data_IF_613605325984
#
_entry.id   IF_613605325984
#
_cell.length_a   1.000
_cell.length_b   1.000
_cell.length_c   1.000
_cell.angle_alpha   90.00
_cell.angle_beta   90.00
_cell.angle_gamma   90.00
#
_symmetry.space_group_name_H-M   'P 1'
#
loop_
_entity.id
_entity.type
_entity.pdbx_description
1 polymer ?
#
# COMPACT_ATOMS: atom_id res chain seq x y z
N UNK A 1 -23.00 -53.75 20.71
CA UNK A 1 -23.01 -52.43 21.32
C UNK A 1 -21.25 -52.16 21.65
N UNK A 2 -21.33 -50.60 20.67
CA UNK A 2 -22.21 -49.31 21.04
C UNK A 2 -21.46 -48.93 19.41
N UNK A 3 -22.50 -48.56 18.75
CA UNK A 3 -22.91 -47.11 17.65
C UNK A 3 -22.63 -46.05 18.70
N UNK A 4 -21.99 -44.90 17.77
CA UNK A 4 -22.05 -43.59 18.75
C UNK A 4 -21.49 -43.29 19.03
N UNK A 5 -19.79 -42.60 18.61
CA UNK A 5 -18.88 -41.77 18.88
C UNK A 5 -18.44 -40.89 18.01
N UNK A 6 -18.21 -40.36 16.69
CA UNK A 6 -18.11 -39.66 15.18
C UNK A 6 -18.47 -38.64 15.29
N UNK A 7 -19.37 -38.01 15.89
CA UNK A 7 -19.87 -36.81 15.39
C UNK A 7 -19.15 -35.54 16.15
N UNK A 8 -18.25 -35.27 16.92
CA UNK A 8 -17.87 -34.34 17.77
C UNK A 8 -16.70 -33.57 17.10
N UNK A 9 -16.53 -34.37 16.17
CA UNK A 9 -15.09 -33.49 15.37
C UNK A 9 -14.87 -32.34 14.28
N UNK A 10 -16.15 -31.65 14.28
CA UNK A 10 -15.88 -30.54 12.89
C UNK A 10 -16.58 -29.27 13.72
N UNK A 11 -16.27 -29.01 14.34
CA UNK A 11 -16.59 -28.00 15.41
C UNK A 11 -15.60 -27.24 15.87
N UNK A 12 -14.29 -27.87 16.21
CA UNK A 12 -13.12 -27.77 16.62
C UNK A 12 -11.80 -26.94 15.40
N UNK A 13 -12.70 -27.08 14.09
CA UNK A 13 -11.87 -26.22 12.80
C UNK A 13 -12.73 -24.89 12.43
N UNK A 14 -13.92 -24.87 13.04
CA UNK A 14 -14.53 -23.64 12.74
C UNK A 14 -14.53 -22.04 13.33
N UNK A 15 -13.51 -22.19 14.67
CA UNK A 15 -13.34 -20.85 15.11
C UNK A 15 -11.63 -20.53 14.97
N UNK A 16 -10.75 -21.21 13.97
CA UNK A 16 -9.72 -20.61 13.28
C UNK A 16 -9.70 -20.07 11.88
N UNK A 17 -10.92 -19.35 11.02
CA UNK A 17 -10.98 -19.31 10.14
C UNK A 17 -12.22 -18.41 9.76
N UNK A 18 -12.32 -17.30 10.62
CA UNK A 18 -12.53 -16.01 11.09
C UNK A 18 -11.70 -15.38 11.83
N UNK A 19 -11.05 -14.36 12.15
CA UNK A 19 -10.56 -13.15 11.62
C UNK A 19 -9.66 -13.29 13.22
N UNK A 20 -7.93 -13.84 12.48
CA UNK A 20 -7.01 -14.65 13.49
C UNK A 20 -6.60 -13.38 13.93
N UNK A 21 -6.02 -12.85 15.20
CA UNK A 21 -5.24 -11.79 15.39
C UNK A 21 -3.85 -11.77 14.36
N UNK A 22 -3.57 -13.11 13.84
CA UNK A 22 -2.46 -12.47 12.69
C UNK A 22 -2.98 -12.19 11.49
N UNK A 23 -3.96 -12.56 11.04
CA UNK A 23 -4.72 -11.48 9.66
C UNK A 23 -5.09 -10.13 10.32
N UNK A 24 -5.92 -9.45 11.52
CA UNK A 24 -5.61 -8.49 11.61
C UNK A 24 -4.52 -7.60 11.73
N UNK A 25 -3.32 -7.96 12.09
CA UNK A 25 -2.02 -7.43 12.12
C UNK A 25 -1.19 -7.16 10.95
N UNK A 26 -1.69 -8.29 9.97
CA UNK A 26 -1.57 -8.41 8.42
C UNK A 26 -2.11 -7.18 7.64
N UNK A 27 -3.07 -6.80 7.59
CA UNK A 27 -3.97 -6.04 7.44
C UNK A 27 -3.74 -4.76 7.61
N UNK A 28 -3.16 -4.31 8.95
CA UNK A 28 -2.98 -2.98 9.99
C UNK A 28 -1.47 -2.79 8.77
N UNK A 29 -0.35 -4.06 8.28
CA UNK A 29 0.69 -3.63 7.98
C UNK A 29 0.47 -3.40 6.29
N UNK A 30 -0.19 -3.58 5.45
CA UNK A 30 -0.95 -3.16 4.33
C UNK A 30 -1.40 -1.97 4.51
N UNK A 31 -2.37 -1.48 5.67
CA UNK A 31 -2.86 -0.48 5.65
C UNK A 31 -1.48 0.73 5.54
N UNK A 32 -0.74 0.42 6.83
CA UNK A 32 0.32 1.10 6.25
C UNK A 32 1.24 1.36 5.33
N UNK A 33 1.40 0.22 4.86
CA UNK A 33 2.01 0.34 3.21
C UNK A 33 1.16 1.18 2.12
N UNK A 34 0.12 0.95 2.31
CA UNK A 34 -1.32 1.47 1.13
C UNK A 34 -0.63 3.46 1.66
N UNK A 35 -0.92 3.49 3.14
CA UNK A 35 -0.93 5.19 3.39
C UNK A 35 0.34 5.26 3.10
N UNK A 36 1.98 4.82 3.49
CA UNK A 36 3.09 5.49 2.69
C UNK A 36 3.50 5.73 1.38
N UNK A 37 2.47 4.80 0.24
CA UNK A 37 2.38 4.99 -0.88
C UNK A 37 1.93 6.65 -1.51
N UNK A 38 0.53 6.29 -0.52
CA UNK A 38 -0.26 7.83 -0.67
C UNK A 38 0.58 8.57 -0.40
N UNK A 39 1.22 9.41 0.22
CA UNK A 39 2.34 10.08 0.92
C UNK A 39 3.40 10.18 -0.25
N UNK A 40 3.67 9.53 -0.79
CA UNK A 40 4.97 9.55 -1.90
C UNK A 40 4.09 10.17 -3.03
N UNK A 41 3.21 9.12 -3.46
CA UNK A 41 2.47 9.75 -4.64
C UNK A 41 2.07 11.46 -4.46
N UNK A 42 1.43 12.28 -3.10
CA UNK A 42 1.40 13.27 -3.08
C UNK A 42 2.59 14.06 -3.20
N UNK A 43 3.81 13.84 -2.74
CA UNK A 43 5.18 14.12 -2.75
C UNK A 43 5.47 14.37 -4.98
N UNK A 44 4.98 13.24 -5.24
CA UNK A 44 5.46 13.22 -6.55
C UNK A 44 4.63 14.57 -7.07
N UNK A 45 3.42 14.03 -7.30
CA UNK A 45 2.21 15.77 -7.70
C UNK A 45 2.91 17.16 -7.12
N UNK A 46 3.63 17.16 -6.00
CA UNK A 46 3.94 18.72 -5.46
C UNK A 46 5.45 18.60 -6.56
N UNK A 47 6.14 17.81 -6.91
CA UNK A 47 7.25 17.96 -7.77
C UNK A 47 7.02 18.03 -8.90
N UNK A 48 6.05 17.71 -9.31
CA UNK A 48 5.29 18.14 -10.63
C UNK A 48 4.89 19.92 -11.07
N UNK A 49 4.14 19.70 -9.83
CA UNK A 49 3.68 20.93 -9.74
C UNK A 49 4.60 22.28 -10.13
N UNK A 50 5.77 22.28 -8.84
CA UNK A 50 6.86 22.85 -8.95
C UNK A 50 7.75 23.05 -10.78
N UNK A 51 7.86 21.50 -11.38
CA UNK A 51 8.22 21.61 -12.56
C UNK A 51 7.52 22.18 -13.55
N UNK A 52 6.29 22.54 -13.27
CA UNK A 52 5.40 23.10 -14.23
C UNK A 52 5.68 24.67 -14.12
N UNK A 53 5.75 25.13 -13.25
CA UNK A 53 6.39 26.66 -12.03
C UNK A 53 7.61 26.82 -12.73
N UNK A 54 8.37 26.02 -12.99
CA UNK A 54 9.73 25.99 -13.47
C UNK A 54 9.73 26.86 -15.16
N UNK A 55 9.12 25.65 -15.51
CA UNK A 55 8.49 25.71 -17.10
C UNK A 55 8.15 26.73 -17.18
N UNK A 56 7.31 27.42 -17.30
CA UNK A 56 6.51 28.94 -16.86
C UNK A 56 7.52 29.93 -16.71
N UNK A 57 8.69 29.55 -16.03
CA UNK A 57 9.92 30.63 -15.65
C UNK A 57 10.85 30.65 -16.51
N UNK A 58 10.86 29.77 -17.78
CA UNK A 58 11.90 29.74 -18.47
C UNK A 58 13.02 28.72 -17.94
N UNK A 59 12.88 27.64 -17.31
CA UNK A 59 13.98 27.11 -16.34
C UNK A 59 13.88 25.49 -16.70
N UNK A 60 13.72 25.30 -18.27
CA UNK A 60 13.26 24.01 -18.52
C UNK A 60 14.34 22.59 -18.06
N UNK A 61 15.69 23.24 -17.71
CA UNK A 61 16.68 22.05 -17.18
C UNK A 61 15.92 22.02 -15.75
N UNK A 62 16.05 22.73 -14.76
CA UNK A 62 15.55 22.17 -13.78
C UNK A 62 13.76 21.88 -13.65
N UNK A 63 13.14 22.28 -14.28
CA UNK A 63 12.26 21.62 -14.64
C UNK A 63 12.22 19.74 -14.81
N UNK A 64 13.01 19.64 -15.67
CA UNK A 64 13.17 18.29 -15.99
C UNK A 64 13.91 17.51 -14.92
N UNK A 65 14.97 18.19 -14.20
CA UNK A 65 15.16 17.22 -13.10
C UNK A 65 14.31 17.17 -11.85
N UNK A 66 13.13 18.04 -12.08
CA UNK A 66 11.95 17.81 -10.70
C UNK A 66 10.66 16.67 -11.35
N UNK A 67 10.62 16.61 -12.61
CA UNK A 67 9.78 15.90 -13.22
C UNK A 67 10.47 14.30 -13.57
N UNK A 68 11.42 14.43 -13.78
CA UNK A 68 12.31 13.30 -13.21
C UNK A 68 12.60 12.19 -12.08
N UNK A 69 12.39 13.16 -10.72
CA UNK A 69 12.45 12.94 -9.78
C UNK A 69 11.07 12.65 -9.11
N UNK A 70 9.82 13.30 -9.60
CA UNK A 70 7.94 13.03 -9.45
C UNK A 70 8.10 11.19 -9.85
N UNK A 71 8.30 11.49 -11.02
CA UNK A 71 8.30 10.17 -11.91
C UNK A 71 8.98 8.83 -10.62
N UNK A 72 10.23 9.08 -10.55
CA UNK A 72 10.77 8.04 -9.81
C UNK A 72 10.49 8.00 -8.10
N UNK A 73 9.23 8.77 -8.04
CA UNK A 73 8.67 8.91 -6.87
C UNK A 73 6.87 8.00 -7.05
N UNK A 74 6.69 8.41 -8.42
CA UNK A 74 5.20 7.63 -8.47
C UNK A 74 5.70 6.15 -8.98
N UNK A 75 6.85 5.62 -9.83
CA UNK A 75 7.38 4.62 -9.61
C UNK A 75 8.02 3.42 -8.33
N UNK A 76 8.26 4.33 -7.44
CA UNK A 76 8.45 4.16 -5.87
C UNK A 76 7.23 3.53 -4.96
N UNK A 77 5.91 4.59 -5.19
CA UNK A 77 4.48 4.47 -4.96
C UNK A 77 4.21 3.09 -5.34
N UNK A 78 4.03 3.06 -6.51
CA UNK A 78 3.41 1.53 -7.69
C UNK A 78 3.85 0.22 -6.97
N UNK A 79 5.34 0.48 -6.81
CA UNK A 79 6.07 -0.56 -6.01
C UNK A 79 5.87 -1.50 -4.45
N UNK A 80 5.13 -0.55 -3.62
CA UNK A 80 4.48 -0.58 -2.43
C UNK A 80 3.80 -1.56 -2.71
#
# INVERSE_FOLDING_TARGET
>A
MNKFAFAAAPLLFAVAACDSPAEEAQDVQEEMVEAQGEVIDEQAEALDARADALEDAGMEGEAAELEAEAEAMEDQADGM
#
